data_IF_918892908221
#
_entry.id   IF_918892908221
#
_cell.length_a   1.000
_cell.length_b   1.000
_cell.length_c   1.000
_cell.angle_alpha   90.00
_cell.angle_beta   90.00
_cell.angle_gamma   90.00
#
_symmetry.space_group_name_H-M   'P 1'
#
loop_
_entity.id
_entity.type
_entity.pdbx_description
1 polymer ?
#
# COMPACT_ATOMS: atom_id res chain seq x y z
N UNK A 1 -11.88 -10.16 11.77
CA UNK A 1 -11.91 -8.87 11.05
C UNK A 1 -10.96 -8.61 10.37
N UNK A 2 -10.50 -8.49 9.01
CA UNK A 2 -9.68 -8.66 8.21
C UNK A 2 -8.77 -7.18 8.50
N UNK A 3 -7.59 -7.29 9.16
CA UNK A 3 -6.44 -6.35 8.62
C UNK A 3 -6.55 -5.45 7.43
N UNK A 4 -6.56 -4.53 7.49
CA UNK A 4 -6.56 -3.59 5.97
C UNK A 4 -5.63 -2.68 5.77
N UNK A 5 -5.14 -2.52 5.02
CA UNK A 5 -4.16 -1.40 4.05
C UNK A 5 -4.63 -0.34 3.81
N UNK A 6 -3.97 1.18 3.58
CA UNK A 6 -4.80 1.75 2.47
C UNK A 6 -2.95 2.11 2.51
N UNK A 7 -2.88 2.75 0.92
CA UNK A 7 -1.34 3.40 -0.11
C UNK A 7 -1.92 4.42 0.07
N UNK A 8 -1.34 6.03 0.51
CA UNK A 8 -1.36 7.06 -0.11
C UNK A 8 -0.54 7.76 -0.13
N UNK A 9 -0.04 8.79 -0.86
CA UNK A 9 0.91 9.58 -1.74
C UNK A 9 0.41 10.98 -1.10
N UNK A 10 1.51 11.50 -0.51
CA UNK A 10 1.45 12.99 -0.08
C UNK A 10 2.60 13.82 -0.13
N UNK A 11 2.10 14.83 -0.80
CA UNK A 11 3.06 16.23 -1.02
C UNK A 11 2.94 17.70 -0.42
N UNK A 12 3.65 18.13 0.67
CA UNK A 12 3.71 19.26 1.79
C UNK A 12 2.64 18.77 2.37
N UNK A 13 2.16 17.86 3.06
CA UNK A 13 0.79 17.72 3.90
C UNK A 13 -0.57 17.37 2.79
N UNK A 14 -0.35 17.34 1.72
CA UNK A 14 -1.42 17.31 0.97
C UNK A 14 -1.49 16.11 0.27
N UNK A 15 -2.82 14.93 0.43
CA UNK A 15 -3.10 13.82 -0.53
C UNK A 15 -2.78 14.19 -2.21
N UNK A 16 -1.45 13.42 -2.74
CA UNK A 16 -1.56 13.42 -4.35
C UNK A 16 -2.03 12.17 -5.39
N UNK A 17 -2.67 12.19 -6.65
CA UNK A 17 -3.25 11.80 -7.35
C UNK A 17 -1.73 10.23 -7.56
N UNK A 18 -2.01 9.06 -7.72
CA UNK A 18 -1.26 7.77 -7.50
C UNK A 18 -1.43 7.88 -9.32
N UNK A 19 0.06 7.20 -9.70
CA UNK A 19 0.19 7.36 -10.91
C UNK A 19 -0.65 5.81 -10.78
N UNK A 20 -1.50 5.99 -12.20
CA UNK A 20 -2.38 4.81 -12.22
C UNK A 20 -2.15 3.94 -13.57
N UNK A 21 -1.18 4.19 -14.45
CA UNK A 21 -0.01 3.38 -14.58
C UNK A 21 0.45 2.30 -13.95
N UNK A 22 1.41 3.10 -13.26
CA UNK A 22 1.86 1.86 -12.27
C UNK A 22 1.42 1.37 -11.17
N UNK A 23 -0.02 1.60 -11.21
CA UNK A 23 -0.76 0.65 -10.43
C UNK A 23 -1.08 -0.26 -11.19
N UNK A 24 -1.59 -0.05 -12.63
CA UNK A 24 -2.01 -1.25 -13.68
C UNK A 24 -0.92 -2.13 -13.59
N UNK A 25 0.43 -1.27 -13.84
CA UNK A 25 1.27 -2.19 -14.33
C UNK A 25 2.21 -3.52 -13.12
N UNK A 26 1.89 -3.06 -11.90
CA UNK A 26 2.05 -3.94 -10.70
C UNK A 26 1.26 -4.64 -10.42
N UNK A 27 -0.34 -4.38 -10.92
CA UNK A 27 -1.47 -5.26 -9.80
C UNK A 27 -1.69 -5.84 -11.49
N UNK A 28 -1.19 -5.50 -12.49
CA UNK A 28 -2.51 -7.00 -13.52
C UNK A 28 -1.95 -8.25 -13.76
N UNK A 29 -0.15 -8.49 -13.54
CA UNK A 29 0.32 -9.79 -13.17
C UNK A 29 -0.52 -10.60 -11.84
N UNK A 30 -0.95 -10.02 -10.85
CA UNK A 30 -1.61 -10.77 -10.28
C UNK A 30 -3.24 -10.54 -10.14
N UNK A 31 -4.10 -10.10 -10.72
CA UNK A 31 -5.22 -10.15 -10.82
C UNK A 31 -5.89 -11.14 -11.29
N UNK A 32 -6.27 -11.72 -10.20
CA UNK A 32 -6.96 -13.26 -10.02
C UNK A 32 -8.79 -13.40 -10.88
N UNK A 33 -9.42 -11.73 -10.80
CA UNK A 33 -10.65 -11.47 -11.06
C UNK A 33 -10.97 -9.99 -10.63
N UNK A 34 -11.12 -9.69 -11.66
CA UNK A 34 -12.27 -8.18 -11.04
C UNK A 34 -13.35 -8.18 -10.59
N UNK A 35 -13.62 -7.43 -9.87
CA UNK A 35 -14.87 -6.87 -8.76
C UNK A 35 -16.17 -6.10 -9.66
N UNK A 36 -17.14 -5.73 -8.67
CA UNK A 36 -18.01 -5.65 -9.50
C UNK A 36 -17.91 -4.18 -10.05
N UNK A 37 -17.32 -3.68 -9.06
CA UNK A 37 -16.80 -1.74 -9.23
C UNK A 37 -16.41 -1.52 -9.82
N UNK A 38 -16.07 -0.16 -10.74
CA UNK A 38 -14.63 -0.06 -11.19
C UNK A 38 -13.86 0.49 -10.34
N UNK A 39 -12.65 -0.54 -10.37
CA UNK A 39 -11.25 -0.58 -9.66
C UNK A 39 -11.20 -1.43 -8.48
N UNK A 40 -11.90 -2.05 -8.08
CA UNK A 40 -12.30 -3.31 -7.32
C UNK A 40 -11.69 -4.65 -8.02
N UNK A 41 -10.29 -5.03 -7.63
CA UNK A 41 -10.10 -6.32 -7.75
C UNK A 41 -9.38 -7.04 -6.75
N UNK A 42 -9.75 -8.85 -6.93
CA UNK A 42 -9.04 -9.69 -6.58
C UNK A 42 -7.67 -9.93 -7.26
N UNK A 43 -6.39 -9.82 -5.63
CA UNK A 43 -5.14 -9.89 -6.63
C UNK A 43 -5.11 -11.43 -5.51
N UNK A 44 -3.93 -12.17 -6.54
CA UNK A 44 -3.16 -13.92 -6.01
C UNK A 44 -1.90 -13.32 -6.23
N UNK A 45 -1.20 -13.30 -5.52
CA UNK A 45 0.27 -13.67 -4.95
C UNK A 45 0.76 -14.92 -5.32
N UNK A 46 2.11 -14.85 -5.65
CA UNK A 46 2.49 -16.36 -6.16
C UNK A 46 2.42 -17.34 -5.20
N UNK A 47 2.72 -17.06 -3.90
CA UNK A 47 1.57 -18.42 -2.80
C UNK A 47 0.72 -18.67 -2.37
N UNK A 48 0.13 -18.10 -3.24
CA UNK A 48 -1.47 -18.54 -3.29
C UNK A 48 -2.34 -17.55 -2.58
N UNK A 49 -1.75 -16.84 -1.87
CA UNK A 49 -2.35 -15.34 -0.60
C UNK A 49 -3.55 -14.74 -1.69
N UNK A 50 -3.94 -14.30 -0.76
CA UNK A 50 -5.64 -13.72 -1.78
C UNK A 50 -5.68 -11.98 -0.90
N UNK A 51 -5.96 -11.31 -1.54
CA UNK A 51 -6.25 -10.27 -0.99
C UNK A 51 -7.33 -9.26 -2.02
N UNK A 52 -8.64 -8.50 -1.56
CA UNK A 52 -9.22 -7.86 -2.50
C UNK A 52 -8.67 -6.44 -2.23
N UNK A 53 -8.73 -5.60 -3.23
CA UNK A 53 -7.69 -4.10 -3.42
C UNK A 53 -8.61 -3.46 -4.24
N UNK A 54 -8.79 -2.09 -3.33
CA UNK A 54 -9.87 -1.42 -4.23
C UNK A 54 -8.96 0.08 -4.66
N UNK A 55 -9.00 0.08 -5.57
CA UNK A 55 -8.24 1.35 -6.60
C UNK A 55 -9.14 2.68 -6.70
N UNK A 56 -8.55 3.61 -6.05
CA UNK A 56 -8.81 5.07 -6.07
C UNK A 56 -7.86 6.12 -6.98
N UNK A 57 -8.18 7.36 -7.13
CA UNK A 57 -7.66 8.33 -7.86
C UNK A 57 -6.37 8.76 -6.76
N UNK A 58 -6.70 8.55 -5.39
CA UNK A 58 -5.66 9.09 -4.14
C UNK A 58 -5.13 8.19 -3.53
N UNK A 59 -6.07 6.55 -3.83
CA UNK A 59 -5.07 5.68 -2.97
C UNK A 59 -5.44 4.22 -3.34
N UNK A 60 -4.83 3.50 -2.68
CA UNK A 60 -4.99 1.99 -2.68
C UNK A 60 -5.53 1.28 -1.79
N UNK A 61 -6.74 1.01 -1.32
CA UNK A 61 -6.65 0.35 -0.51
C UNK A 61 -7.16 -1.79 -0.36
N UNK A 62 -6.09 -2.08 0.55
CA UNK A 62 -6.27 -3.44 0.51
C UNK A 62 -7.01 -4.25 1.71
N UNK A 63 -7.82 -4.64 1.59
CA UNK A 63 -8.78 -5.15 2.22
C UNK A 63 -8.16 -6.84 2.92
N UNK A 64 -8.24 -7.57 3.82
CA UNK A 64 -8.30 -8.80 3.85
C UNK A 64 -6.70 -9.47 3.91
N UNK A 65 -5.81 -7.72 4.50
CA UNK A 65 -4.40 -8.41 3.73
C UNK A 65 -3.71 -9.15 5.01
N UNK A 66 -3.39 -10.57 3.90
CA UNK A 66 -3.05 -11.38 4.70
C UNK A 66 -1.26 -11.40 5.01
N UNK A 67 -0.96 -11.90 5.75
CA UNK A 67 0.47 -12.74 6.32
C UNK A 67 1.34 -13.79 5.20
N UNK A 68 2.04 -12.90 3.61
CA UNK A 68 2.33 -13.71 2.71
C UNK A 68 2.98 -12.69 1.82
N UNK A 69 2.72 -13.70 0.36
CA UNK A 69 3.00 -12.60 -1.13
C UNK A 69 2.33 -11.44 -1.28
N UNK A 70 1.22 -10.96 -0.81
CA UNK A 70 0.54 -10.25 -0.61
C UNK A 70 1.51 -8.50 0.00
N UNK A 71 2.06 -8.56 0.85
CA UNK A 71 2.96 -7.94 1.27
C UNK A 71 3.77 -7.74 0.61
N UNK A 72 4.40 -8.31 0.05
CA UNK A 72 5.47 -7.86 -1.47
C UNK A 72 5.12 -7.15 -2.72
N UNK A 73 3.77 -7.53 -2.53
CA UNK A 73 2.93 -6.69 -3.51
C UNK A 73 2.67 -5.20 -2.92
N UNK A 74 2.68 -5.31 -1.72
CA UNK A 74 1.70 -3.61 -1.16
C UNK A 74 3.45 -2.70 -1.07
N UNK A 75 4.20 -3.51 -0.74
CA UNK A 75 5.71 -2.68 -0.90
C UNK A 75 6.20 -2.41 -2.00
N UNK A 76 6.15 -3.38 -2.75
CA UNK A 76 6.57 -2.98 -4.19
C UNK A 76 5.28 -1.34 -5.19
N UNK A 77 4.38 -1.63 -4.77
CA UNK A 77 3.41 -0.66 -5.07
C UNK A 77 3.85 0.91 -4.43
N UNK A 78 3.72 0.61 -2.97
CA UNK A 78 4.32 1.95 -2.43
C UNK A 78 5.53 2.31 -2.24
N UNK A 79 6.86 1.29 -2.64
CA UNK A 79 7.88 2.05 -3.21
C UNK A 79 8.10 2.57 -4.63
N UNK A 80 7.37 2.44 -5.95
CA UNK A 80 7.11 2.63 -7.04
C UNK A 80 6.02 4.13 -7.32
N UNK A 81 5.06 3.91 -6.12
CA UNK A 81 3.95 5.28 -5.81
C UNK A 81 4.95 6.21 -5.55
N UNK A 82 6.00 5.97 -4.41
CA UNK A 82 6.02 6.99 -3.29
C UNK A 82 4.99 6.95 -2.52
N UNK A 83 3.98 6.04 -1.91
CA UNK A 83 3.39 6.10 -1.45
C UNK A 83 3.74 5.70 0.07
N UNK A 84 3.33 6.44 1.06
CA UNK A 84 2.78 6.09 2.24
C UNK A 84 2.07 4.94 2.62
N UNK A 85 2.27 3.66 3.55
CA UNK A 85 1.21 2.72 3.82
C UNK A 85 0.87 2.98 5.48
N UNK A 86 -0.66 3.25 5.23
CA UNK A 86 -1.27 3.48 6.14
C UNK A 86 -1.86 2.45 7.02
N UNK A 87 -1.49 2.13 8.39
CA UNK A 87 -2.51 1.43 9.37
C UNK A 87 -3.45 1.69 10.12
N UNK A 88 -4.01 0.42 10.66
CA UNK A 88 -4.70 1.13 11.91
C UNK A 88 -4.18 2.10 13.29
N UNK A 89 -2.80 1.50 13.38
CA UNK A 89 -2.15 1.67 14.36
C UNK A 89 -1.07 2.66 14.08
N UNK A 90 -1.04 3.08 12.76
CA UNK A 90 0.41 3.97 12.26
C UNK A 90 0.81 3.82 11.43
N UNK A 91 1.45 5.05 10.37
CA UNK A 91 2.36 4.93 9.60
C UNK A 91 3.63 4.38 9.15
N UNK A 92 3.88 3.73 7.99
CA UNK A 92 5.36 3.11 7.42
C UNK A 92 5.55 4.24 5.82
N UNK A 93 6.58 4.26 6.10
CA UNK A 93 7.42 5.24 4.91
C UNK A 93 8.57 4.51 4.27
N UNK A 94 8.64 5.13 3.17
CA UNK A 94 9.90 4.34 2.64
C UNK A 94 11.54 5.07 3.25
N UNK A 95 11.01 6.61 3.29
CA UNK A 95 12.35 7.60 3.46
C UNK A 95 11.84 8.76 4.17
N UNK A 96 12.63 9.71 4.43
CA UNK A 96 12.61 10.38 5.72
C UNK A 96 11.91 11.79 4.78
N UNK A 97 12.29 12.05 3.05
CA UNK A 97 11.55 12.79 2.28
C UNK A 97 10.05 12.48 2.30
N UNK A 98 9.90 11.20 2.49
CA UNK A 98 8.52 11.22 2.02
C UNK A 98 7.42 11.50 3.48
N UNK A 99 8.11 11.21 4.86
CA UNK A 99 7.93 11.44 6.08
C UNK A 99 7.63 12.94 6.10
N UNK A 100 8.43 14.04 5.41
CA UNK A 100 8.46 15.06 5.82
C UNK A 100 7.26 15.94 4.68
N UNK A 101 7.06 14.79 3.90
CA UNK A 101 5.53 15.01 2.73
C UNK A 101 4.40 14.68 3.14
N UNK A 102 4.46 14.20 4.69
CA UNK A 102 3.24 13.79 5.53
C UNK A 102 2.58 15.10 6.27
N UNK A 103 1.07 15.25 6.62
CA UNK A 103 0.80 15.54 7.53
C UNK A 103 0.75 15.55 8.50
N UNK A 104 0.96 16.88 9.29
CA UNK A 104 1.66 16.89 10.76
C UNK A 104 0.97 15.76 11.84
N UNK A 105 0.17 15.47 11.76
CA UNK A 105 -1.22 14.02 12.51
C UNK A 105 -0.20 13.13 12.42
N UNK A 106 0.38 12.68 11.06
CA UNK A 106 0.76 11.29 10.12
C UNK A 106 2.50 11.38 10.48
N UNK A 107 3.20 12.53 10.22
CA UNK A 107 4.30 12.62 10.48
C UNK A 107 5.24 12.65 12.02
N UNK A 108 4.20 12.60 12.91
CA UNK A 108 4.78 11.90 14.05
C UNK A 108 4.38 10.78 14.56
N UNK A 109 3.62 9.75 13.70
CA UNK A 109 3.42 8.68 14.00
C UNK A 109 3.96 7.54 12.74
N UNK A 110 4.75 7.97 11.97
CA UNK A 110 5.38 7.69 10.86
C UNK A 110 6.64 7.04 11.16
N UNK A 111 6.95 5.67 10.87
CA UNK A 111 8.21 5.08 10.82
C UNK A 111 8.67 4.94 9.57
N UNK A 112 10.13 4.77 9.43
CA UNK A 112 10.79 5.21 8.33
C UNK A 112 10.78 3.39 8.33
N UNK A 113 11.08 2.66 7.38
CA UNK A 113 11.21 1.32 6.79
C UNK A 113 11.96 1.34 5.58
N UNK A 114 12.78 0.15 5.42
CA UNK A 114 13.02 -0.54 4.14
C UNK A 114 11.58 -0.96 3.32
N UNK A 115 11.22 -0.02 2.24
CA UNK A 115 9.54 -0.74 1.34
C UNK A 115 10.07 -1.45 0.37
N UNK A 116 10.35 -2.47 1.21
CA UNK A 116 10.55 -3.63 0.34
C UNK A 116 9.49 -4.67 1.15
N UNK A 117 9.18 -6.27 0.28
CA UNK A 117 8.69 -6.91 1.35
C UNK A 117 8.72 -7.36 2.67
N UNK A 118 10.48 -7.72 2.49
CA UNK A 118 10.61 -7.85 4.12
C UNK A 118 10.90 -6.88 5.13
N UNK A 119 10.96 -5.59 4.67
CA UNK A 119 10.91 -4.28 5.70
C UNK A 119 9.68 -4.18 6.10
N UNK A 120 8.64 -4.26 4.96
CA UNK A 120 7.62 -3.78 5.41
C UNK A 120 6.92 -5.32 6.36
N UNK A 121 7.02 -6.22 6.05
CA UNK A 121 6.89 -7.69 6.86
C UNK A 121 7.38 -7.90 8.40
N UNK A 122 8.85 -7.19 8.27
CA UNK A 122 9.23 -6.75 9.70
C UNK A 122 8.66 -6.04 10.43
N UNK A 123 7.96 -4.62 10.20
CA UNK A 123 7.29 -3.74 10.52
C UNK A 123 5.91 -4.22 10.99
N UNK A 124 5.24 -5.01 10.37
CA UNK A 124 4.03 -5.74 11.03
C UNK A 124 4.07 -7.07 11.50
N UNK A 125 5.19 -7.52 11.86
CA UNK A 125 5.12 -8.14 12.70
C UNK A 125 5.57 -7.67 14.21
N UNK A 126 6.45 -6.88 13.95
CA UNK A 126 7.08 -6.16 15.62
C UNK A 126 5.84 -5.46 16.32
#
# INVERSE_FOLDING_TARGET
>A
MGYGVSLHRFVGGEPEVLDDRVIRDVLAPHVARAGRDAGELLVRAADGGEAEVDVSATGVDVHRFPSGGVVHLVAELAARLGAAVVLPDGVLVGDEEQRANLPDGLREAAVVIEMTGSGLRGALDG
#
